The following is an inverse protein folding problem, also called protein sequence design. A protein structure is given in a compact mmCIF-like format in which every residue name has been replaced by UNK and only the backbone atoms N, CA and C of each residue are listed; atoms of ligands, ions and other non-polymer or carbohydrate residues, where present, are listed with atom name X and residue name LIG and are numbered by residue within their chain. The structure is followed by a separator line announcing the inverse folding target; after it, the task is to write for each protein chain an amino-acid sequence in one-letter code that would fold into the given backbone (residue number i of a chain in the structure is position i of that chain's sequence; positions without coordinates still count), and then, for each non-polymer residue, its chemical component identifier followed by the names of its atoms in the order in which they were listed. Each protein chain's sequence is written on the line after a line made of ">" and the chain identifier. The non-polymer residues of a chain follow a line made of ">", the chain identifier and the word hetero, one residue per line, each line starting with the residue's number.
data_IF_038644425424
#
_entry.id   IF_038644425424
#
_cell.length_a   1.000
_cell.length_b   1.000
_cell.length_c   1.000
_cell.angle_alpha   90.00
_cell.angle_beta   90.00
_cell.angle_gamma   90.00
#
_symmetry.space_group_name_H-M   'P 1'
#
loop_
_entity.id
_entity.type
_entity.pdbx_description
1 polymer ?
#
# COMPACT_ATOMS: atom_id res chain seq x y z
N UNK A 1 12.75 10.68 -45.33
CA UNK A 1 11.40 10.51 -45.35
C UNK A 1 10.83 9.42 -45.02
N UNK A 2 11.18 9.52 -43.65
CA UNK A 2 10.48 7.84 -43.23
C UNK A 2 9.04 8.12 -42.19
N UNK A 3 8.34 8.37 -42.28
CA UNK A 3 7.59 8.07 -42.19
C UNK A 3 6.70 8.16 -40.77
N UNK A 4 6.21 9.52 -40.35
CA UNK A 4 5.90 9.98 -39.52
C UNK A 4 4.00 8.82 -39.40
N UNK A 5 4.13 7.88 -38.76
CA UNK A 5 2.64 7.53 -38.26
C UNK A 5 1.99 7.64 -37.27
N UNK A 6 1.14 8.94 -37.66
CA UNK A 6 0.19 9.47 -36.29
C UNK A 6 -0.58 8.05 -36.66
N UNK A 7 -0.98 7.47 -35.96
CA UNK A 7 -2.70 6.65 -35.45
C UNK A 7 -3.20 6.91 -34.16
N UNK A 8 -3.88 7.90 -34.74
CA UNK A 8 -5.45 8.50 -33.66
C UNK A 8 -5.70 7.11 -32.96
N UNK A 9 -6.33 7.49 -31.76
CA UNK A 9 -6.79 6.53 -30.93
C UNK A 9 -7.96 5.77 -31.36
N UNK A 10 -7.80 3.80 -31.54
CA UNK A 10 -8.79 3.74 -31.09
C UNK A 10 -8.81 3.39 -29.18
N UNK A 11 -10.01 3.68 -28.71
CA UNK A 11 -10.56 3.40 -27.42
C UNK A 11 -10.69 2.69 -27.06
N UNK A 12 -8.88 1.59 -27.04
CA UNK A 12 -8.94 -0.12 -27.01
C UNK A 12 -9.16 -0.11 -25.46
N UNK A 13 -9.91 -1.37 -24.96
CA UNK A 13 -10.09 -1.85 -23.61
C UNK A 13 -8.51 -1.98 -23.07
N UNK A 14 -8.86 -1.47 -21.80
CA UNK A 14 -7.29 -0.96 -20.89
C UNK A 14 -6.64 -2.08 -20.34
N UNK A 15 -6.65 -2.90 -21.09
CA UNK A 15 -5.55 -4.35 -20.66
C UNK A 15 -4.48 -4.44 -19.52
N UNK A 16 -3.71 -2.99 -19.67
CA UNK A 16 -2.35 -2.88 -18.89
C UNK A 16 -2.75 -2.36 -17.81
N UNK A 17 -3.70 -0.88 -18.02
CA UNK A 17 -3.63 -0.06 -16.66
C UNK A 17 -4.83 -1.87 -15.57
N UNK A 18 -5.70 -2.55 -15.77
CA UNK A 18 -6.13 -3.90 -15.33
C UNK A 18 -5.10 -4.77 -14.74
N UNK A 19 -4.35 -4.76 -15.63
CA UNK A 19 -2.92 -5.61 -15.17
C UNK A 19 -1.96 -5.15 -14.30
N UNK A 20 -2.03 -3.66 -14.15
CA UNK A 20 -0.96 -3.15 -13.33
C UNK A 20 -1.87 -3.02 -12.04
N UNK A 21 -3.02 -2.64 -11.89
CA UNK A 21 -3.82 -3.26 -10.86
C UNK A 21 -4.06 -4.37 -10.25
N UNK A 22 -4.25 -5.57 -10.84
CA UNK A 22 -4.22 -7.03 -10.11
C UNK A 22 -2.59 -7.02 -9.52
N UNK A 23 -1.48 -6.34 -10.46
CA UNK A 23 0.03 -6.77 -9.85
C UNK A 23 0.27 -5.95 -8.68
N UNK A 24 -0.41 -4.67 -8.33
CA UNK A 24 -0.46 -3.86 -7.12
C UNK A 24 -1.05 -4.68 -6.14
N UNK A 25 -2.74 -4.96 -6.25
CA UNK A 25 -3.10 -5.54 -5.01
C UNK A 25 -2.73 -7.19 -4.90
N UNK A 26 -1.86 -7.89 -5.97
CA UNK A 26 -1.52 -9.15 -5.18
C UNK A 26 -0.14 -8.73 -4.30
N UNK A 27 0.55 -7.36 -4.73
CA UNK A 27 1.66 -6.98 -4.42
C UNK A 27 1.82 -6.51 -2.44
N UNK A 28 0.73 -5.71 -2.43
CA UNK A 28 -0.05 -5.33 -1.22
C UNK A 28 0.08 -6.68 -0.34
N UNK A 29 -1.21 -7.57 -0.89
CA UNK A 29 -1.37 -8.66 0.05
C UNK A 29 -0.10 -9.12 0.30
N UNK A 30 0.81 -10.04 -0.58
CA UNK A 30 2.36 -10.54 0.04
C UNK A 30 2.67 -9.83 0.95
N UNK A 31 2.65 -8.29 1.11
CA UNK A 31 3.57 -7.71 2.12
C UNK A 31 2.91 -7.50 3.67
N UNK A 32 1.90 -8.10 3.57
CA UNK A 32 0.30 -8.28 5.02
C UNK A 32 -0.14 -6.88 4.65
N UNK A 33 -0.33 -6.03 3.46
CA UNK A 33 -1.51 -5.23 3.89
C UNK A 33 -2.48 -5.59 4.66
N UNK A 34 -3.42 -6.78 4.46
CA UNK A 34 -4.60 -6.84 4.88
C UNK A 34 -4.44 -6.82 6.79
N UNK A 35 -3.36 -6.80 7.03
CA UNK A 35 -3.02 -6.71 8.50
C UNK A 35 -2.66 -4.97 9.32
N UNK A 36 -1.65 -4.79 8.24
CA UNK A 36 -1.46 -3.42 8.32
C UNK A 36 -2.10 -2.50 7.34
N UNK A 37 -2.43 -1.97 6.74
CA UNK A 37 -2.84 -0.95 5.75
C UNK A 37 -4.40 -1.42 5.20
N UNK A 38 -5.03 -1.89 5.96
CA UNK A 38 -7.13 -2.96 5.90
C UNK A 38 -7.58 -2.02 4.86
N UNK A 39 -7.77 -0.57 5.10
CA UNK A 39 -8.72 0.17 4.20
C UNK A 39 -8.31 0.12 2.98
N UNK A 40 -6.94 0.62 2.80
CA UNK A 40 -6.21 1.17 1.56
C UNK A 40 -6.42 -0.36 0.54
N UNK A 41 -5.98 -1.26 1.14
CA UNK A 41 -6.30 -2.37 0.86
C UNK A 41 -7.85 -3.17 0.41
N UNK A 42 -8.69 -2.42 0.96
CA UNK A 42 -9.74 -3.09 1.00
C UNK A 42 -10.70 -2.73 -0.45
N UNK A 43 -9.72 -0.73 -0.12
CA UNK A 43 -10.72 0.11 -1.37
C UNK A 43 -9.95 -0.30 -2.59
N UNK A 44 -8.66 -0.62 -2.78
CA UNK A 44 -8.06 -1.01 -3.77
C UNK A 44 -9.24 -2.51 -4.48
N UNK A 45 -9.34 -3.46 -3.78
CA UNK A 45 -10.33 -4.71 -4.11
C UNK A 45 -11.17 -4.04 -4.53
N UNK A 46 -12.03 -3.00 -3.81
CA UNK A 46 -13.55 -2.82 -4.30
C UNK A 46 -13.50 -2.05 -5.91
N UNK A 47 -12.27 -1.26 -5.75
CA UNK A 47 -12.53 -0.29 -7.19
C UNK A 47 -12.04 -1.24 -7.99
N UNK A 48 -10.88 -2.01 -8.10
CA UNK A 48 -10.69 -3.56 -9.25
C UNK A 48 -11.81 -4.02 -9.71
N UNK A 49 -12.24 -4.37 -8.67
CA UNK A 49 -13.72 -5.43 -9.04
C UNK A 49 -14.67 -4.35 -9.83
N UNK A 50 -14.96 -2.88 -8.91
CA UNK A 50 -15.58 -2.43 -10.24
C UNK A 50 -15.32 -1.70 -11.21
N UNK A 51 -13.84 -1.58 -11.63
CA UNK A 51 -12.92 -1.72 -13.24
C UNK A 51 -13.34 -3.06 -14.07
N UNK A 52 -12.94 -4.25 -13.22
CA UNK A 52 -14.02 -5.33 -13.98
C UNK A 52 -15.17 -5.66 -13.98
N UNK A 53 -16.10 -4.89 -13.63
CA UNK A 53 -17.47 -4.92 -13.78
C UNK A 53 -17.69 -4.04 -15.26
N UNK A 54 -16.93 -2.75 -15.24
CA UNK A 54 -16.91 -1.84 -15.90
C UNK A 54 -16.50 -2.11 -17.31
N UNK A 55 -15.14 -3.01 -17.25
CA UNK A 55 -14.72 -3.77 -18.50
C UNK A 55 -15.87 -4.78 -19.16
N UNK A 56 -16.82 -5.67 -18.73
CA UNK A 56 -17.31 -6.59 -18.97
C UNK A 56 -18.30 -5.92 -19.79
N UNK A 57 -19.05 -4.75 -19.44
CA UNK A 57 -20.02 -4.04 -19.96
C UNK A 57 -19.42 -2.99 -21.14
N UNK A 58 -18.32 -3.15 -21.33
CA UNK A 58 -17.88 -1.96 -22.41
C UNK A 58 -17.62 -0.56 -21.87
N UNK A 59 -17.19 -0.20 -20.93
CA UNK A 59 -17.49 0.78 -20.45
C UNK A 59 -15.97 1.30 -19.78
N UNK A 60 -14.99 1.26 -21.19
CA UNK A 60 -13.71 1.04 -21.16
C UNK A 60 -12.99 2.62 -20.18
N UNK A 61 -14.30 3.47 -20.24
CA UNK A 61 -13.47 5.15 -19.66
C UNK A 61 -13.03 4.92 -18.51
N UNK A 62 -14.45 4.21 -18.08
CA UNK A 62 -14.39 4.09 -16.22
C UNK A 62 -13.78 2.97 -15.36
N UNK A 63 -13.57 1.81 -16.52
CA UNK A 63 -12.91 0.62 -15.93
C UNK A 63 -11.61 1.09 -16.10
N UNK A 64 -11.00 2.13 -16.90
CA UNK A 64 -9.31 2.58 -16.88
C UNK A 64 -8.71 3.10 -15.57
N UNK A 65 -10.15 4.33 -15.22
CA UNK A 65 -10.04 5.73 -14.02
C UNK A 65 -10.08 4.42 -12.93
N UNK A 66 -10.61 3.63 -12.93
CA UNK A 66 -10.74 2.80 -11.03
C UNK A 66 -9.99 1.85 -11.24
N UNK A 67 -9.24 1.25 -12.60
CA UNK A 67 -7.92 0.32 -12.80
C UNK A 67 -6.88 1.04 -12.11
N UNK A 68 -6.72 2.15 -12.35
CA UNK A 68 -5.68 3.26 -11.84
C UNK A 68 -5.79 3.89 -10.41
N UNK A 69 -7.07 4.10 -10.17
CA UNK A 69 -7.37 4.63 -8.76
C UNK A 69 -7.61 2.84 -7.68
N UNK A 70 -7.77 2.01 -8.34
CA UNK A 70 -7.36 0.92 -7.14
C UNK A 70 -5.71 0.35 -7.72
N UNK A 71 -4.97 0.77 -8.46
CA UNK A 71 -3.46 0.45 -8.03
C UNK A 71 -2.58 1.45 -7.74
N UNK A 72 -3.73 2.48 -7.19
CA UNK A 72 -2.75 3.70 -6.21
C UNK A 72 -2.88 2.80 -5.11
N UNK A 73 -4.73 2.69 -4.99
CA UNK A 73 -4.58 2.69 -3.56
C UNK A 73 -4.05 1.55 -2.93
N UNK A 74 -3.56 0.37 -3.81
CA UNK A 74 -3.21 -0.94 -3.19
C UNK A 74 -1.35 -0.26 -3.21
N UNK A 75 -0.62 0.77 -4.02
CA UNK A 75 0.53 0.92 -3.68
C UNK A 75 0.67 1.62 -2.47
N UNK A 76 -0.41 2.47 -1.68
CA UNK A 76 -0.65 2.86 -0.57
C UNK A 76 -0.42 2.22 0.71
N UNK A 77 -0.87 1.01 0.51
CA UNK A 77 -1.41 -0.35 1.13
C UNK A 77 -0.12 -1.15 1.27
N UNK A 78 0.51 -1.57 -0.39
CA UNK A 78 1.85 -1.99 -0.16
C UNK A 78 2.92 -1.09 0.86
N UNK A 79 3.37 0.32 0.29
CA UNK A 79 4.18 0.87 1.29
C UNK A 79 3.84 0.83 2.89
N UNK A 80 2.72 0.77 3.01
CA UNK A 80 2.30 0.80 4.71
C UNK A 80 2.84 -0.11 4.98
N UNK A 81 2.07 -1.41 4.58
CA UNK A 81 2.63 -2.38 5.07
C UNK A 81 4.19 -3.29 5.36
N UNK A 82 4.89 -2.93 4.14
CA UNK A 82 6.13 -3.48 4.27
C UNK A 82 6.91 -2.61 5.41
N UNK A 83 6.59 -1.01 5.84
CA UNK A 83 7.21 -0.37 6.88
C UNK A 83 6.90 -0.79 8.18
N UNK A 84 5.27 -0.74 8.33
CA UNK A 84 4.79 -1.39 9.62
C UNK A 84 5.48 -3.19 9.87
N UNK A 85 5.72 -4.47 8.83
CA UNK A 85 6.02 -5.47 8.75
C UNK A 85 7.55 -5.04 9.60
N UNK A 86 8.31 -4.34 8.82
CA UNK A 86 9.24 -3.95 9.19
C UNK A 86 9.83 -3.53 10.77
N UNK A 87 8.77 -2.99 11.33
CA UNK A 87 9.24 -2.24 12.39
C UNK A 87 8.34 -3.04 13.45
N UNK A 88 7.44 -4.06 12.93
CA UNK A 88 6.89 -4.67 14.54
C UNK A 88 8.07 -6.05 14.66
N UNK A 89 8.90 -6.27 13.12
CA UNK A 89 10.02 -7.31 13.66
C UNK A 89 11.08 -6.79 14.56
N UNK A 90 11.52 -5.94 15.12
CA UNK A 90 12.57 -4.54 15.31
C UNK A 90 11.67 -5.17 16.84
N UNK A 91 10.64 -4.13 16.84
CA UNK A 91 9.76 -4.16 18.45
C UNK A 91 9.80 -5.45 19.20
N UNK A 92 9.45 -6.51 18.05
CA UNK A 92 9.83 -8.21 18.65
C UNK A 92 10.74 -8.54 19.42
N UNK A 93 11.71 -8.25 18.54
CA UNK A 93 13.24 -8.14 19.02
C UNK A 93 13.65 -7.27 20.38
N UNK A 94 13.04 -6.28 20.22
CA UNK A 94 13.34 -4.92 21.44
C UNK A 94 12.43 -5.63 22.46
N UNK A 95 11.69 -6.70 22.66
CA UNK A 95 10.29 -6.81 23.49
C UNK A 95 11.24 -8.55 23.85
N UNK A 96 11.69 -8.91 23.24
CA UNK A 96 11.88 -10.20 22.97
C UNK A 96 13.21 -10.27 24.26
N UNK A 97 14.29 -9.18 24.56
CA UNK A 97 15.09 -8.75 24.97
C UNK A 97 14.42 -8.28 26.03
N UNK A 98 13.31 -7.60 26.32
CA UNK A 98 12.96 -6.73 27.96
C UNK A 98 13.47 -5.40 27.82
N UNK A 99 13.77 -4.80 26.80
CA UNK A 99 14.68 -3.57 26.44
C UNK A 99 13.56 -2.32 25.40
N UNK A 100 12.55 -2.87 25.46
CA UNK A 100 11.53 -2.32 24.54
C UNK A 100 10.77 -0.97 25.18
N UNK A 101 11.08 0.05 24.49
CA UNK A 101 10.83 1.50 25.18
C UNK A 101 9.34 1.76 25.15
N UNK A 102 9.15 2.60 26.24
CA UNK A 102 7.03 2.95 25.83
C UNK A 102 6.93 4.39 24.14
N UNK A 103 8.56 4.81 24.40
CA UNK A 103 7.96 5.88 23.31
C UNK A 103 8.02 4.88 21.74
N UNK A 104 8.78 3.83 21.63
CA UNK A 104 8.75 3.31 20.82
C UNK A 104 7.50 2.43 20.46
N UNK A 105 6.95 1.63 20.93
CA UNK A 105 5.33 1.26 21.25
C UNK A 105 4.50 2.16 21.32
N UNK A 106 4.32 3.66 21.94
CA UNK A 106 3.50 4.37 20.93
C UNK A 106 3.88 5.20 19.97
N UNK A 107 5.10 5.09 19.33
CA UNK A 107 4.63 5.83 17.97
C UNK A 107 4.06 4.21 16.91
N UNK A 108 4.58 3.29 17.51
CA UNK A 108 3.71 2.17 16.35
C UNK A 108 2.74 2.61 16.78
N UNK A 109 1.75 2.20 17.91
CA UNK A 109 0.32 2.27 18.03
C UNK A 109 0.06 3.88 17.41
N UNK A 110 0.81 5.08 17.23
CA UNK A 110 -0.10 6.04 16.49
C UNK A 110 0.24 5.68 14.86
N UNK A 111 1.25 5.10 14.31
CA UNK A 111 1.28 4.63 13.36
C UNK A 111 0.34 3.76 13.05
N UNK A 112 -0.23 2.80 13.48
CA UNK A 112 -1.44 2.13 13.22
C UNK A 112 -3.06 2.77 13.64
N UNK A 113 -3.10 3.74 13.96
CA UNK A 113 -4.14 4.65 14.18
C UNK A 113 -4.26 5.42 12.96
N UNK A 114 -3.02 5.79 12.33
CA UNK A 114 -2.74 6.77 11.06
C UNK A 114 -2.99 6.08 10.07
N UNK A 115 -2.61 4.81 9.67
CA UNK A 115 -2.68 3.97 8.99
C UNK A 115 -4.95 3.32 9.02
N UNK A 116 -5.10 3.16 9.16
CA UNK A 116 -6.21 2.78 9.73
C UNK A 116 -7.80 4.36 9.81
N UNK A 117 -6.76 5.57 9.64
CA UNK A 117 -7.41 6.95 9.35
C UNK A 117 -7.03 7.18 7.46
N UNK A 118 -6.32 6.31 7.16
CA UNK A 118 -6.04 6.31 5.75
C UNK A 118 -4.76 7.79 5.47
N UNK A 119 -4.36 7.83 6.90
CA UNK A 119 -3.02 9.22 7.01
C UNK A 119 -1.26 8.34 6.33
N UNK A 120 -1.63 8.13 5.29
CA UNK A 120 -0.13 7.24 5.07
C UNK A 120 0.95 7.81 4.97
N UNK A 121 1.27 9.03 4.90
CA UNK A 121 2.72 9.73 5.04
C UNK A 121 2.78 9.81 6.58
N UNK A 122 1.65 10.37 7.03
CA UNK A 122 1.91 9.57 8.82
C UNK A 122 2.13 8.68 9.19
N UNK A 123 1.76 7.58 8.87
CA UNK A 123 1.79 6.24 9.37
C UNK A 123 3.23 5.65 8.83
N UNK A 124 3.69 6.40 7.58
CA UNK A 124 5.11 5.14 7.68
C UNK A 124 6.13 6.44 8.55
N UNK A 125 6.14 8.12 8.47
CA UNK A 125 6.48 8.59 9.67
C UNK A 125 6.71 7.91 11.11
N UNK A 126 5.98 7.48 11.60
CA UNK A 126 5.37 7.06 12.69
C UNK A 126 6.25 5.96 12.87
N UNK A 127 5.55 4.87 11.83
CA UNK A 127 6.26 3.58 11.70
C UNK A 127 7.97 3.64 11.80
N UNK A 128 8.21 4.48 10.81
CA UNK A 128 9.99 4.74 10.78
C UNK A 128 10.64 5.12 12.18
N UNK A 129 9.82 5.99 13.19
CA UNK A 129 10.27 6.70 14.11
C UNK A 129 10.08 5.44 14.87
N UNK A 130 9.02 4.93 15.05
CA UNK A 130 8.83 3.67 16.49
C UNK A 130 10.17 2.68 15.83
N UNK A 131 10.16 2.63 14.56
CA UNK A 131 11.68 1.47 14.28
C UNK A 131 13.58 1.89 14.81
N UNK A 132 13.28 3.22 14.73
CA UNK A 132 14.81 4.49 15.01
C UNK A 132 14.49 4.04 16.62
N UNK A 133 13.75 4.09 17.13
CA UNK A 133 13.81 3.94 18.66
C UNK A 133 13.78 3.07 19.41
N UNK A 134 12.95 1.73 18.37
CA UNK A 134 13.31 0.32 18.76
C UNK A 134 14.91 0.00 18.36
N UNK A 135 15.42 0.58 17.61
CA UNK A 135 16.81 0.35 17.07
C UNK A 135 17.54 0.74 17.83
N UNK A 136 17.63 1.67 18.69
CA UNK A 136 18.15 2.27 19.89
C UNK A 136 18.06 1.66 20.91
N UNK A 137 17.37 1.23 21.49
CA UNK A 137 17.07 0.19 22.53
C UNK A 137 17.83 -0.96 22.82
N UNK A 138 17.70 -1.52 21.41
CA UNK A 138 18.74 -2.83 21.23
C UNK A 138 20.14 -2.62 21.44
N UNK A 139 20.86 -1.15 21.10
CA UNK A 139 21.90 -1.18 20.90
C UNK A 139 22.35 0.03 22.41
N UNK A 140 21.62 -0.23 22.67
CA UNK A 140 21.68 0.76 24.21
C UNK A 140 20.83 -0.02 25.68
N UNK A 141 20.89 -1.20 25.53
CA UNK A 141 19.94 -1.92 26.28
C UNK A 141 20.29 -1.57 28.27
#
# INVERSE_FOLDING_TARGET
>A
MFWMVLLAGCASAPTQEMSDARQAVRAAHDVGAAEHARENVQQAEQLLNKATRELEQGDFGDAREDAEAARVEAIKAQDIAQVMSATKRVLQEASQRDVLSADAAQFFEQAQMAADENRVHEAIRLANEARHQAEQDLNHP
#
